data_IF_867412850615
#
_entry.id   IF_867412850615
#
_cell.length_a   1.000
_cell.length_b   1.000
_cell.length_c   1.000
_cell.angle_alpha   90.00
_cell.angle_beta   90.00
_cell.angle_gamma   90.00
#
_symmetry.space_group_name_H-M   'P 1'
#
loop_
_entity.id
_entity.type
_entity.pdbx_description
1 polymer ?
#
# COMPACT_ATOMS: atom_id res chain seq x y z
N UNK A 1 -23.25 33.15 -4.99
CA UNK A 1 -24.21 33.61 -5.43
C UNK A 1 -24.04 33.92 -7.07
N UNK A 2 -24.29 33.34 -8.03
CA UNK A 2 -23.75 33.69 -9.59
C UNK A 2 -23.81 34.83 -9.77
N UNK A 3 -23.20 35.67 -11.09
CA UNK A 3 -23.27 36.98 -10.99
C UNK A 3 -23.50 36.77 -12.46
N UNK A 4 -24.73 37.47 -12.21
CA UNK A 4 -25.69 37.34 -13.96
C UNK A 4 -25.49 39.15 -14.32
N UNK A 5 -24.96 39.63 -13.35
CA UNK A 5 -24.84 41.17 -14.26
C UNK A 5 -23.81 41.38 -15.13
N UNK A 6 -23.17 40.37 -15.44
CA UNK A 6 -21.76 40.55 -16.92
C UNK A 6 -23.19 40.07 -17.88
N UNK A 7 -24.43 39.35 -17.97
CA UNK A 7 -25.41 38.82 -19.01
C UNK A 7 -26.20 39.79 -19.14
N UNK A 8 -26.78 40.96 -18.54
CA UNK A 8 -27.97 42.09 -18.30
C UNK A 8 -28.12 42.71 -19.82
N UNK A 9 -27.18 42.92 -20.00
CA UNK A 9 -26.72 43.61 -21.71
C UNK A 9 -26.42 42.58 -22.58
N UNK A 10 -26.22 41.22 -22.24
CA UNK A 10 -25.83 40.42 -23.66
C UNK A 10 -26.69 39.98 -24.02
N UNK A 11 -26.33 39.91 -25.55
CA UNK A 11 -27.39 39.39 -26.67
C UNK A 11 -27.98 38.06 -26.56
N UNK A 12 -28.65 37.63 -26.96
CA UNK A 12 -29.07 35.67 -27.46
C UNK A 12 -28.04 34.94 -27.19
N UNK A 13 -27.33 35.22 -28.34
CA UNK A 13 -26.40 34.21 -29.13
C UNK A 13 -25.10 34.38 -28.17
N UNK A 14 -25.16 35.61 -27.60
CA UNK A 14 -23.63 35.39 -26.34
C UNK A 14 -23.67 34.80 -25.27
N UNK A 15 -25.23 35.00 -24.96
CA UNK A 15 -25.45 34.32 -23.43
C UNK A 15 -25.40 32.67 -24.27
N UNK A 16 -26.22 31.66 -25.49
CA UNK A 16 -26.01 30.85 -25.90
C UNK A 16 -24.35 30.31 -25.92
N UNK A 17 -23.64 31.07 -26.43
CA UNK A 17 -22.45 30.82 -26.72
C UNK A 17 -21.42 30.33 -25.28
N UNK A 18 -21.47 31.44 -24.12
CA UNK A 18 -21.62 31.46 -22.72
C UNK A 18 -21.99 30.15 -22.28
N UNK A 19 -23.10 29.51 -22.29
CA UNK A 19 -23.64 28.13 -21.98
C UNK A 19 -22.71 26.95 -22.87
N UNK A 20 -22.74 27.52 -23.92
CA UNK A 20 -22.44 25.44 -24.78
C UNK A 20 -20.60 25.60 -24.21
N UNK A 21 -19.61 27.19 -24.38
CA UNK A 21 -18.34 27.15 -23.53
C UNK A 21 -18.34 25.98 -22.09
N UNK A 22 -19.25 26.88 -21.17
CA UNK A 22 -18.96 26.03 -19.91
C UNK A 22 -19.34 24.87 -19.88
N UNK A 23 -20.20 24.11 -21.08
CA UNK A 23 -20.37 22.70 -21.06
C UNK A 23 -19.59 22.02 -21.62
N UNK A 24 -19.23 22.48 -22.42
CA UNK A 24 -17.87 21.81 -22.85
C UNK A 24 -16.23 21.77 -21.98
N UNK A 25 -15.99 22.81 -21.17
CA UNK A 25 -15.36 22.59 -20.23
C UNK A 25 -15.55 21.59 -19.13
N UNK A 26 -16.79 21.77 -18.63
CA UNK A 26 -17.59 20.85 -17.58
C UNK A 26 -16.89 19.76 -18.34
N UNK A 27 -17.18 19.06 -19.46
CA UNK A 27 -17.08 17.69 -20.12
C UNK A 27 -15.55 17.31 -20.12
N UNK A 28 -14.69 18.22 -20.41
CA UNK A 28 -13.34 17.87 -20.67
C UNK A 28 -12.92 18.13 -18.71
N UNK A 29 -13.68 18.26 -17.98
CA UNK A 29 -13.31 18.17 -16.25
C UNK A 29 -13.83 16.93 -16.00
N UNK A 30 -14.93 16.55 -16.86
CA UNK A 30 -15.14 15.22 -15.90
C UNK A 30 -14.60 13.77 -16.88
N UNK A 31 -14.05 14.42 -18.30
CA UNK A 31 -12.99 12.92 -18.82
C UNK A 31 -11.44 13.01 -18.10
N UNK A 32 -11.40 14.66 -17.80
CA UNK A 32 -9.96 14.41 -16.85
C UNK A 32 -10.05 13.86 -15.72
N UNK A 33 -11.13 14.34 -14.89
CA UNK A 33 -11.23 13.41 -13.24
C UNK A 33 -11.03 11.77 -13.68
N UNK A 34 -11.78 11.30 -14.52
CA UNK A 34 -12.04 9.92 -15.17
C UNK A 34 -10.39 9.22 -15.04
N UNK A 35 -9.64 9.43 -16.00
CA UNK A 35 -8.41 9.89 -16.40
C UNK A 35 -7.27 9.28 -15.28
N UNK A 36 -7.93 11.16 -14.33
CA UNK A 36 -7.18 11.12 -13.20
C UNK A 36 -7.11 9.96 -11.58
N UNK A 37 -8.67 9.50 -12.06
CA UNK A 37 -8.89 8.23 -10.75
C UNK A 37 -8.44 6.94 -11.16
N UNK A 38 -8.09 6.59 -12.48
CA UNK A 38 -7.11 5.73 -13.31
C UNK A 38 -5.65 5.59 -12.81
N UNK A 39 -5.29 7.30 -13.55
CA UNK A 39 -4.10 6.74 -13.46
C UNK A 39 -3.64 6.85 -11.69
N UNK A 40 -4.31 7.65 -10.64
CA UNK A 40 -4.31 7.42 -9.17
C UNK A 40 -4.16 5.99 -8.65
N UNK A 41 -5.20 5.21 -9.44
CA UNK A 41 -5.41 3.66 -8.84
C UNK A 41 -4.05 2.81 -9.22
N UNK A 42 -3.36 3.13 -10.58
CA UNK A 42 -2.65 2.50 -11.01
C UNK A 42 -1.11 3.03 -10.45
N UNK A 43 -1.26 3.98 -10.21
CA UNK A 43 0.44 4.54 -8.66
C UNK A 43 0.23 4.01 -7.56
N UNK A 44 -1.13 3.54 -7.23
CA UNK A 44 -1.60 3.11 -5.76
C UNK A 44 -1.32 1.80 -5.79
N UNK A 45 -1.32 0.95 -6.71
CA UNK A 45 -1.14 -0.35 -7.10
C UNK A 45 0.54 -0.30 -7.51
N UNK A 46 1.14 0.32 -8.13
CA UNK A 46 2.24 0.31 -7.98
C UNK A 46 3.54 0.69 -6.38
N UNK A 47 2.76 1.49 -5.79
CA UNK A 47 3.27 1.86 -4.90
C UNK A 47 3.23 0.36 -4.22
N UNK A 48 2.00 -0.34 -3.72
CA UNK A 48 1.93 -1.30 -3.07
C UNK A 48 2.55 -2.47 -3.86
N UNK A 49 3.18 -2.72 -4.93
CA UNK A 49 3.96 -3.65 -5.48
C UNK A 49 5.49 -3.33 -5.07
N UNK A 50 5.98 -2.02 -5.12
CA UNK A 50 7.09 -1.87 -4.56
C UNK A 50 7.43 -1.90 -3.33
N UNK A 51 6.77 -2.08 -2.16
CA UNK A 51 6.54 -2.20 -0.41
C UNK A 51 6.07 -3.92 -0.50
N UNK A 52 5.59 -4.46 -1.21
CA UNK A 52 5.07 -5.90 -1.21
C UNK A 52 6.93 -7.05 -1.50
N UNK A 53 7.52 -6.84 -2.43
CA UNK A 53 8.69 -6.88 -2.99
C UNK A 53 9.96 -6.70 -1.87
N UNK A 54 10.04 -6.37 -0.67
CA UNK A 54 10.76 -6.83 0.58
C UNK A 54 9.95 -7.48 1.37
N UNK A 55 8.98 -8.40 1.39
CA UNK A 55 8.60 -9.02 2.36
C UNK A 55 9.07 -10.74 1.81
N UNK A 56 9.82 -10.67 0.86
CA UNK A 56 9.94 -11.87 0.38
C UNK A 56 11.17 -12.43 0.74
N UNK A 57 11.65 -11.94 2.22
CA UNK A 57 12.90 -12.84 2.46
C UNK A 57 12.19 -14.05 2.48
N UNK A 58 12.27 -15.29 1.95
CA UNK A 58 11.55 -16.61 2.00
C UNK A 58 12.65 -16.70 3.16
N UNK A 59 11.78 -16.85 3.79
CA UNK A 59 12.26 -17.76 5.51
C UNK A 59 12.90 -18.89 4.85
N UNK A 60 14.08 -19.22 4.86
CA UNK A 60 15.58 -20.56 4.18
C UNK A 60 14.85 -21.23 5.56
N UNK A 61 13.46 -22.26 5.82
CA UNK A 61 13.39 -23.09 7.00
C UNK A 61 14.68 -23.75 6.74
N UNK A 62 15.60 -23.18 8.27
CA UNK A 62 16.86 -24.30 8.32
C UNK A 62 15.95 -25.71 8.95
N UNK A 63 16.75 -26.65 7.92
CA UNK A 63 16.20 -28.12 8.45
C UNK A 63 16.76 -28.34 10.41
N UNK A 64 17.97 -27.24 10.50
CA UNK A 64 18.37 -27.36 11.87
C UNK A 64 17.30 -26.74 13.12
N UNK A 65 16.78 -25.94 12.57
CA UNK A 65 15.55 -25.53 13.07
C UNK A 65 14.19 -26.30 13.53
N UNK A 66 14.15 -27.02 12.51
CA UNK A 66 12.50 -27.26 12.10
C UNK A 66 13.49 -29.05 12.56
N UNK A 67 14.49 -29.30 13.24
CA UNK A 67 15.21 -30.66 14.38
C UNK A 67 14.90 -30.17 15.40
N UNK A 68 15.44 -29.11 15.59
CA UNK A 68 15.72 -28.46 17.30
C UNK A 68 14.10 -28.29 17.84
N UNK A 69 12.76 -27.55 16.89
CA UNK A 69 12.18 -27.86 17.36
C UNK A 69 11.19 -29.10 18.02
N UNK A 70 11.03 -30.19 17.08
CA UNK A 70 10.90 -31.23 17.63
C UNK A 70 11.78 -32.28 18.13
N UNK A 71 12.92 -31.97 18.82
CA UNK A 71 13.84 -32.30 19.82
C UNK A 71 13.31 -31.52 21.37
N UNK A 72 12.89 -30.21 21.14
CA UNK A 72 12.07 -29.97 22.26
C UNK A 72 10.80 -30.08 22.51
N UNK A 73 10.07 -30.80 21.45
CA UNK A 73 8.54 -31.63 21.61
C UNK A 73 8.92 -32.53 22.17
N UNK A 74 9.41 -33.56 21.58
CA UNK A 74 9.73 -35.24 22.30
C UNK A 74 10.43 -35.11 23.90
N UNK A 75 11.03 -33.32 24.18
CA UNK A 75 11.86 -33.96 25.09
C UNK A 75 13.49 -34.54 25.43
N UNK A 76 13.45 -34.72 24.12
CA UNK A 76 15.19 -35.04 23.93
C UNK A 76 16.10 -33.74 24.44
N UNK A 77 15.96 -32.72 25.36
CA UNK A 77 16.82 -31.53 25.29
C UNK A 77 16.59 -31.82 26.89
N UNK A 78 18.18 -31.64 27.19
CA UNK A 78 18.72 -31.35 28.64
C UNK A 78 18.31 -30.09 29.35
N UNK A 79 17.78 -30.67 30.44
CA UNK A 79 17.27 -29.49 31.25
C UNK A 79 17.86 -29.44 32.54
N UNK A 80 18.60 -28.06 32.94
CA UNK A 80 19.77 -27.72 33.60
C UNK A 80 18.78 -26.71 34.68
N UNK A 81 19.60 -27.35 36.31
CA UNK A 81 18.45 -26.56 37.20
C UNK A 81 18.49 -25.21 37.51
N UNK A 82 20.21 -24.49 36.50
CA UNK A 82 20.40 -23.24 37.01
C UNK A 82 21.14 -22.82 35.59
N UNK A 83 21.86 -21.63 35.51
CA UNK A 83 22.24 -20.92 34.25
C UNK A 83 23.87 -21.32 34.40
N UNK A 84 24.14 -21.03 35.71
CA UNK A 84 25.61 -21.63 36.00
C UNK A 84 26.23 -23.01 35.82
N UNK A 85 24.97 -23.88 35.96
CA UNK A 85 24.91 -25.09 35.85
C UNK A 85 25.43 -25.49 34.27
N UNK A 86 24.27 -25.14 33.04
CA UNK A 86 24.20 -25.13 32.17
C UNK A 86 25.29 -24.83 31.24
N UNK A 87 26.25 -23.36 31.75
CA UNK A 87 27.31 -22.60 31.47
C UNK A 87 28.54 -23.74 31.60
N UNK A 88 28.54 -24.66 33.04
CA UNK A 88 29.64 -25.63 33.16
C UNK A 88 29.62 -26.48 32.44
N UNK A 89 28.28 -27.45 32.08
CA UNK A 89 28.28 -28.48 30.70
C UNK A 89 28.89 -27.83 29.13
N UNK A 90 28.66 -27.14 28.76
CA UNK A 90 28.61 -26.25 27.94
C UNK A 90 30.62 -26.39 27.36
N UNK A 91 31.07 -25.35 28.94
CA UNK A 91 32.35 -25.48 28.68
C UNK A 91 33.49 -26.56 29.59
N UNK A 92 32.54 -27.94 29.45
CA UNK A 92 32.78 -29.26 29.43
C UNK A 92 33.01 -30.12 28.60
N UNK A 93 32.28 -29.90 27.50
CA UNK A 93 32.65 -30.19 26.17
C UNK A 93 33.72 -29.92 25.38
#
# INVERSE_FOLDING_TARGET
MFDYAKYENATQKEIIHALNLTQRKSEKLNQQLKENREIFKFLQKKLKESFSSKKTKKEKRRPELDEAIRQYENGEVEHYSSVEEAFKALNAE
#
